data_IF_905206264339
#
_entry.id   IF_905206264339
#
_cell.length_a   1.000
_cell.length_b   1.000
_cell.length_c   1.000
_cell.angle_alpha   90.00
_cell.angle_beta   90.00
_cell.angle_gamma   90.00
#
_symmetry.space_group_name_H-M   'P 1'
#
loop_
_entity.id
_entity.type
_entity.pdbx_description
1 polymer ?
#
# COMPACT_ATOMS: atom_id res chain seq x y z
N UNK A 1 12.80 -14.97 -8.44
CA UNK A 1 13.16 -15.68 -8.91
C UNK A 1 13.30 -17.52 -8.35
N UNK A 2 13.69 -18.17 -7.11
CA UNK A 2 13.59 -19.08 -6.66
C UNK A 2 12.16 -19.82 -6.37
N UNK A 3 11.22 -18.93 -6.64
CA UNK A 3 9.81 -19.37 -6.96
C UNK A 3 9.17 -19.43 -8.42
N UNK A 4 10.46 -19.67 -9.66
CA UNK A 4 9.39 -18.94 -10.98
C UNK A 4 9.65 -18.14 -11.65
N UNK A 5 9.47 -17.17 -10.46
CA UNK A 5 8.86 -15.40 -10.38
C UNK A 5 9.73 -14.89 -11.98
N UNK A 6 9.40 -14.11 -12.61
CA UNK A 6 11.07 -13.43 -13.56
C UNK A 6 10.29 -11.74 -12.88
N UNK A 7 11.23 -10.99 -12.29
CA UNK A 7 11.27 -9.61 -11.62
C UNK A 7 10.95 -8.51 -12.70
N UNK A 8 10.19 -7.54 -12.81
CA UNK A 8 10.61 -6.63 -13.82
C UNK A 8 10.13 -5.44 -13.27
N UNK A 9 11.15 -4.02 -13.06
CA UNK A 9 11.14 -3.17 -12.58
C UNK A 9 10.65 -1.61 -13.58
N UNK A 10 9.92 -1.20 -12.57
CA UNK A 10 8.99 -0.15 -13.28
C UNK A 10 9.51 1.01 -12.59
N UNK A 11 9.47 2.28 -13.20
CA UNK A 11 9.26 3.34 -11.87
C UNK A 11 7.88 4.24 -12.42
N UNK A 12 7.06 4.72 -11.31
CA UNK A 12 5.97 5.31 -10.95
C UNK A 12 6.00 6.97 -11.89
N UNK A 13 7.21 7.10 -11.33
CA UNK A 13 7.66 8.98 -12.25
C UNK A 13 8.26 8.77 -13.51
N UNK A 14 8.82 7.60 -13.73
CA UNK A 14 9.96 8.07 -14.77
C UNK A 14 9.01 6.89 -16.28
N UNK A 15 8.55 5.84 -15.82
CA UNK A 15 7.70 5.01 -16.73
C UNK A 15 6.45 5.30 -17.22
N UNK A 16 5.97 5.08 -18.68
CA UNK A 16 4.59 5.67 -19.03
C UNK A 16 3.95 4.39 -18.66
N UNK A 17 3.91 3.41 -18.44
CA UNK A 17 2.81 2.19 -18.08
C UNK A 17 3.76 0.94 -17.44
N UNK A 18 3.07 0.14 -16.55
CA UNK A 18 3.09 -0.98 -15.76
C UNK A 18 3.44 -1.82 -17.04
N UNK A 19 4.44 -3.09 -16.98
CA UNK A 19 4.89 -3.90 -18.06
C UNK A 19 3.82 -4.68 -18.30
N UNK A 20 3.53 -5.00 -19.80
CA UNK A 20 2.12 -5.41 -20.20
C UNK A 20 1.73 -6.90 -19.87
N UNK A 21 3.07 -8.02 -19.43
CA UNK A 21 3.00 -9.22 -19.19
C UNK A 21 3.73 -9.65 -17.50
N UNK A 22 3.12 -8.36 -17.03
CA UNK A 22 3.20 -8.23 -15.25
C UNK A 22 1.88 -9.57 -14.83
N UNK A 23 2.34 -10.78 -14.11
CA UNK A 23 1.10 -11.46 -13.81
C UNK A 23 0.82 -10.97 -12.36
N UNK A 24 1.21 -9.94 -11.79
CA UNK A 24 1.36 -9.32 -10.17
C UNK A 24 2.13 -8.22 -10.32
N UNK A 25 2.04 -7.36 -9.44
CA UNK A 25 2.30 -5.37 -9.10
C UNK A 25 2.79 -5.63 -7.82
N UNK A 26 3.94 -4.96 -7.50
CA UNK A 26 3.99 -4.31 -6.21
C UNK A 26 4.89 -3.40 -5.91
N UNK A 27 3.77 -2.75 -5.32
CA UNK A 27 3.90 -0.73 -4.78
C UNK A 27 4.67 -1.18 -3.27
N UNK A 28 6.23 -1.03 -3.30
CA UNK A 28 7.30 -1.36 -2.31
C UNK A 28 6.74 0.08 -1.45
N UNK A 29 7.07 0.37 -0.04
CA UNK A 29 7.34 1.16 0.85
C UNK A 29 8.33 2.36 0.32
N UNK A 30 8.37 3.58 0.47
CA UNK A 30 9.16 4.49 0.38
C UNK A 30 8.17 6.06 0.83
N UNK A 31 8.75 7.33 0.24
CA UNK A 31 8.41 8.17 0.31
C UNK A 31 7.64 8.90 -0.59
N UNK A 32 6.11 8.72 -1.41
CA UNK A 32 5.94 8.93 -2.58
C UNK A 32 5.29 10.86 -1.96
N UNK A 33 5.20 11.21 -1.15
CA UNK A 33 4.61 12.87 -0.80
C UNK A 33 5.90 13.47 -1.27
N UNK A 34 7.03 13.26 -0.95
CA UNK A 34 8.34 13.74 -1.92
C UNK A 34 8.37 14.10 -3.02
N UNK A 35 7.52 13.32 -3.78
CA UNK A 35 7.54 13.02 -5.52
C UNK A 35 6.04 13.33 -6.06
N UNK A 36 4.89 13.70 -4.88
CA UNK A 36 3.53 13.70 -5.31
C UNK A 36 3.05 14.28 -6.04
N UNK A 37 4.21 15.75 -6.49
CA UNK A 37 3.93 16.73 -8.07
C UNK A 37 3.73 15.62 -9.09
N UNK A 38 5.02 15.15 -9.17
CA UNK A 38 5.70 14.38 -10.53
C UNK A 38 5.15 13.06 -10.70
N UNK A 39 4.50 12.23 -9.38
CA UNK A 39 3.39 11.08 -9.45
C UNK A 39 2.34 11.90 -9.78
N UNK A 40 1.95 12.21 -9.45
CA UNK A 40 0.86 13.42 -9.74
C UNK A 40 0.45 13.73 -11.57
N UNK A 41 2.16 13.93 -12.05
CA UNK A 41 1.88 14.38 -13.69
C UNK A 41 2.04 13.26 -14.65
N UNK A 42 2.33 12.49 -13.68
CA UNK A 42 2.55 11.22 -15.07
C UNK A 42 1.11 10.29 -15.25
N UNK A 43 0.18 11.18 -15.44
CA UNK A 43 -1.06 10.23 -15.63
C UNK A 43 -1.21 9.06 -16.46
N UNK A 44 -0.49 8.89 -17.41
CA UNK A 44 0.48 7.44 -18.26
C UNK A 44 -0.32 6.33 -17.41
N UNK A 45 1.16 6.61 -16.37
CA UNK A 45 1.05 5.28 -15.60
C UNK A 45 0.14 5.27 -14.44
N UNK A 46 -0.20 6.39 -13.64
CA UNK A 46 -2.03 6.29 -12.94
C UNK A 46 -2.99 5.60 -13.67
N UNK A 47 -3.23 5.91 -15.22
CA UNK A 47 -4.27 5.21 -16.08
C UNK A 47 -3.50 3.68 -15.97
N UNK A 48 -2.22 3.50 -16.63
CA UNK A 48 -2.17 2.20 -16.25
C UNK A 48 -2.23 1.33 -15.22
N UNK A 49 -2.03 1.79 -13.49
CA UNK A 49 -2.25 1.32 -12.87
C UNK A 49 -3.64 1.04 -12.53
N UNK A 50 -4.28 1.87 -12.69
CA UNK A 50 -5.89 2.01 -12.81
C UNK A 50 -6.11 0.93 -13.32
N UNK A 51 -5.76 0.68 -14.67
CA UNK A 51 -6.36 -0.53 -15.44
C UNK A 51 -5.92 -1.97 -15.50
N UNK A 52 -4.68 -2.13 -14.62
CA UNK A 52 -4.07 -3.42 -14.30
C UNK A 52 -4.53 -3.68 -12.64
N UNK A 53 -4.72 -3.22 -12.21
CA UNK A 53 -5.58 -3.18 -10.82
C UNK A 53 -7.06 -3.80 -11.07
N UNK A 54 -8.03 -3.05 -12.12
CA UNK A 54 -9.44 -2.79 -12.31
C UNK A 54 -9.31 -4.44 -13.17
N UNK A 55 -8.17 -4.97 -13.58
CA UNK A 55 -8.56 -6.13 -14.82
C UNK A 55 -8.35 -7.26 -13.48
N UNK A 56 -8.05 -7.31 -12.33
CA UNK A 56 -8.21 -8.72 -11.36
C UNK A 56 -6.58 -8.83 -11.38
N UNK A 57 -5.95 -8.13 -11.55
CA UNK A 57 -4.42 -8.62 -11.72
C UNK A 57 -3.67 -8.21 -9.54
N UNK A 58 -3.37 -9.29 -9.41
CA UNK A 58 -2.37 -9.20 -7.90
C UNK A 58 -1.85 -8.09 -8.01
N UNK A 59 -1.77 -7.28 -6.36
CA UNK A 59 -1.49 -6.48 -6.16
C UNK A 59 -1.61 -6.29 -4.76
N UNK A 60 0.07 -5.63 -4.16
CA UNK A 60 0.91 -5.51 -2.73
C UNK A 60 0.90 -4.21 -2.88
N UNK A 61 1.02 -2.88 -2.22
CA UNK A 61 0.59 -2.14 -2.06
C UNK A 61 0.95 -1.70 -0.33
N UNK A 62 2.40 -1.34 -0.03
CA UNK A 62 2.97 -1.39 1.26
C UNK A 62 3.17 0.05 1.65
N UNK A 63 2.69 0.61 2.69
CA UNK A 63 3.36 1.80 3.24
C UNK A 63 3.47 3.32 1.82
N UNK A 64 4.27 3.28 1.36
CA UNK A 64 4.67 4.08 0.39
C UNK A 64 3.56 3.89 -0.92
N UNK A 65 3.70 2.34 -1.15
CA UNK A 65 2.79 2.29 -2.08
C UNK A 65 1.37 1.93 -1.99
N UNK A 66 1.06 1.86 -0.80
CA UNK A 66 -0.69 2.33 -0.19
C UNK A 66 -0.76 3.60 -0.35
N UNK A 67 -0.10 4.79 -0.08
CA UNK A 67 -0.07 6.07 0.06
C UNK A 67 -0.18 6.55 -1.53
N UNK A 68 0.17 5.78 -2.76
CA UNK A 68 0.20 6.25 -4.02
C UNK A 68 -0.92 5.68 -4.53
N UNK A 69 -1.79 4.58 -3.90
CA UNK A 69 -2.94 3.87 -4.59
C UNK A 69 -4.41 5.10 -4.20
N UNK A 70 -4.29 5.99 -3.20
CA UNK A 70 -4.73 7.13 -2.78
C UNK A 70 -5.43 7.16 -3.95
N UNK A 71 -6.89 8.73 -4.05
CA UNK A 71 -7.31 9.71 -4.77
C UNK A 71 -6.13 10.48 -5.03
N UNK A 72 -5.79 11.16 -3.65
CA UNK A 72 -4.99 12.41 -3.17
C UNK A 72 -3.95 11.67 -2.42
N UNK A 73 -2.81 12.55 -1.89
CA UNK A 73 -1.96 12.60 -1.36
C UNK A 73 -1.45 14.09 -1.16
N UNK A 74 -1.38 14.29 0.29
CA UNK A 74 -0.90 15.36 0.52
C UNK A 74 0.73 15.45 0.40
N UNK A 75 1.47 15.81 -0.38
CA UNK A 75 2.89 16.18 -0.53
C UNK A 75 3.51 17.12 0.51
N UNK A 76 5.00 17.39 0.48
CA UNK A 76 5.66 18.06 1.32
C UNK A 76 5.53 19.59 1.52
N UNK A 77 5.06 19.56 0.75
CA UNK A 77 4.72 21.21 0.26
C UNK A 77 2.99 21.62 0.74
N UNK A 78 2.83 20.59 1.18
CA UNK A 78 0.92 20.85 1.73
C UNK A 78 0.19 20.81 0.98
N UNK A 79 0.53 20.62 -0.17
CA UNK A 79 -0.65 20.02 -1.35
C UNK A 79 -1.15 19.22 -1.55
N UNK A 80 -2.46 18.74 -2.15
CA UNK A 80 -2.85 17.72 -2.50
C UNK A 80 -2.85 17.48 -4.37
N UNK A 81 -2.06 16.06 -4.34
CA UNK A 81 -2.16 15.43 -5.52
C UNK A 81 -2.54 14.58 -5.69
N UNK A 82 -3.57 14.46 -6.82
CA UNK A 82 -4.15 13.11 -7.55
C UNK A 82 -3.00 11.92 -7.60
N UNK A 83 -3.74 10.99 -7.29
CA UNK A 83 -2.94 9.78 -7.33
C UNK A 83 -3.62 8.70 -7.93
N UNK A 84 -3.73 7.63 -7.81
CA UNK A 84 -3.77 6.20 -8.85
C UNK A 84 -5.62 5.85 -8.27
N UNK A 85 -6.17 6.30 -7.32
CA UNK A 85 -7.54 6.62 -6.86
C UNK A 85 -8.49 5.24 -7.08
N UNK A 86 -7.54 4.30 -6.67
CA UNK A 86 -7.65 2.92 -6.70
C UNK A 86 -8.58 2.74 -5.13
N UNK A 87 -8.35 3.37 -3.90
CA UNK A 87 -8.82 3.76 -2.50
C UNK A 87 -9.22 5.06 -2.62
N UNK A 88 -10.45 4.74 -2.50
CA UNK A 88 -10.96 6.63 -2.16
C UNK A 88 -10.98 6.76 -0.84
N UNK A 89 -10.61 8.08 -1.44
CA UNK A 89 -10.27 9.23 -0.06
C UNK A 89 -8.74 9.69 -0.06
N UNK A 90 -8.37 10.20 1.00
CA UNK A 90 -7.06 11.11 0.97
C UNK A 90 -5.65 10.49 2.07
N UNK A 91 -4.51 10.96 1.82
CA UNK A 91 -3.31 10.10 2.61
C UNK A 91 -2.96 11.69 2.56
N UNK A 92 -2.52 12.05 4.00
CA UNK A 92 -2.28 13.31 4.95
C UNK A 92 -1.42 13.56 5.49
N UNK A 93 -0.74 14.42 5.49
CA UNK A 93 0.40 14.40 6.55
C UNK A 93 -0.14 14.75 8.30
N UNK A 94 0.65 13.33 8.78
CA UNK A 94 0.23 13.55 10.10
C UNK A 94 1.06 14.54 11.47
N UNK A 95 1.60 15.00 10.89
CA UNK A 95 2.47 16.33 11.46
C UNK A 95 3.28 15.99 12.74
N UNK A 96 3.46 14.38 12.85
CA UNK A 96 3.91 13.75 13.96
C UNK A 96 3.99 12.18 13.38
N UNK A 97 5.33 11.50 13.68
CA UNK A 97 5.00 9.98 13.73
C UNK A 97 3.93 9.52 14.09
N UNK A 98 2.79 9.09 13.45
CA UNK A 98 1.54 8.03 13.84
C UNK A 98 1.94 6.73 14.44
N UNK A 99 2.86 5.74 13.47
CA UNK A 99 2.88 5.10 14.24
C UNK A 99 3.92 4.54 13.77
N UNK A 100 4.83 3.62 14.45
CA UNK A 100 6.31 3.16 14.82
C UNK A 100 6.40 1.47 15.69
N UNK A 101 6.21 0.52 15.01
CA UNK A 101 7.05 -0.56 16.02
C UNK A 101 6.55 -1.72 15.44
N UNK A 102 6.45 -2.90 15.83
CA UNK A 102 5.96 -4.54 15.65
C UNK A 102 4.09 -4.37 16.19
N UNK A 103 3.49 -5.16 14.84
CA UNK A 103 2.22 -5.44 14.96
C UNK A 103 2.28 -6.39 14.92
N UNK A 104 1.19 -7.20 15.32
CA UNK A 104 0.75 -8.91 15.19
C UNK A 104 -0.64 -7.75 14.31
N UNK A 105 -0.81 -8.85 13.12
CA UNK A 105 -2.41 -8.40 12.41
C UNK A 105 -3.06 -10.03 11.92
N UNK A 106 -4.42 -9.88 12.40
CA UNK A 106 -4.96 -10.78 12.13
C UNK A 106 -6.28 -10.40 10.89
N UNK A 107 -6.30 -10.86 9.63
CA UNK A 107 -7.47 -10.84 9.05
C UNK A 107 -8.77 -11.02 9.40
N UNK A 108 -9.56 -10.56 9.28
CA UNK A 108 -11.19 -10.71 9.40
C UNK A 108 -11.68 -12.03 8.58
N UNK A 109 -11.07 -12.08 7.19
CA UNK A 109 -11.45 -12.74 6.55
C UNK A 109 -10.64 -13.16 5.68
N UNK A 110 -10.74 -14.32 4.29
CA UNK A 110 -9.90 -14.96 3.66
C UNK A 110 -9.31 -13.36 2.92
N UNK A 111 -8.21 -13.56 2.03
CA UNK A 111 -7.33 -12.87 1.22
C UNK A 111 -6.25 -12.64 0.84
N UNK A 112 -5.59 -12.12 -0.21
CA UNK A 112 -4.17 -12.32 -0.86
C UNK A 112 -3.56 -12.46 -0.06
N UNK A 113 -2.93 -11.96 1.24
CA UNK A 113 -2.14 -11.87 2.23
C UNK A 113 -1.76 -12.87 3.05
N UNK A 114 -3.20 -13.32 3.79
CA UNK A 114 -3.60 -14.65 4.29
C UNK A 114 -4.88 -14.64 4.56
N UNK A 115 -4.96 -16.47 4.97
CA UNK A 115 -6.61 -16.81 5.40
C UNK A 115 -7.05 -15.76 6.65
N UNK A 116 -8.31 -15.86 6.72
CA UNK A 116 -8.94 -15.02 7.68
C UNK A 116 -8.65 -16.15 9.47
N UNK A 117 -8.21 -14.89 10.47
CA UNK A 117 -7.42 -16.19 11.64
C UNK A 117 -6.17 -16.10 11.72
N UNK A 118 -5.35 -16.35 10.72
CA UNK A 118 -3.85 -16.24 10.34
C UNK A 118 -3.32 -15.16 10.95
N UNK A 119 -2.62 -15.01 12.00
CA UNK A 119 -1.89 -14.17 12.57
C UNK A 119 -0.68 -13.71 11.57
N UNK A 120 -0.39 -12.65 11.09
CA UNK A 120 0.80 -12.14 10.76
C UNK A 120 1.76 -11.25 11.57
N UNK A 121 3.08 -11.10 10.99
CA UNK A 121 3.82 -10.33 12.44
C UNK A 121 3.85 -9.19 10.93
N UNK A 122 4.00 -8.26 11.53
CA UNK A 122 4.41 -6.75 10.50
C UNK A 122 5.17 -5.39 11.39
N UNK A 123 5.60 -4.58 10.41
CA UNK A 123 6.08 -3.69 11.81
C UNK A 123 5.42 -2.25 10.46
N UNK A 124 5.28 -0.99 11.14
CA UNK A 124 5.36 0.15 10.98
C UNK A 124 5.95 1.19 11.23
N UNK A 125 5.99 1.88 10.21
CA UNK A 125 6.51 3.24 9.93
C UNK A 125 6.18 4.09 9.29
N UNK A 126 5.20 5.41 9.90
CA UNK A 126 4.86 6.14 8.92
C UNK A 126 4.64 7.90 9.46
N UNK A 127 4.46 8.45 8.87
CA UNK A 127 4.23 10.04 9.41
C UNK A 127 2.58 10.52 8.70
N UNK A 128 2.59 10.13 7.21
CA UNK A 128 1.06 10.06 6.75
C UNK A 128 0.43 9.58 7.26
N UNK A 129 -1.04 9.60 7.16
CA UNK A 129 -1.91 8.96 7.77
C UNK A 129 -3.28 9.22 6.44
N UNK A 130 -3.85 7.85 6.23
CA UNK A 130 -5.00 7.67 5.69
C UNK A 130 -6.68 8.21 6.46
N UNK A 131 -7.17 8.73 5.52
CA UNK A 131 -8.56 9.17 5.76
C UNK A 131 -9.53 7.84 5.74
N UNK A 132 -9.32 7.42 4.76
CA UNK A 132 -9.53 5.44 4.96
C UNK A 132 -8.56 4.17 4.77
N UNK A 133 -8.49 4.15 5.96
CA UNK A 133 -7.13 2.79 6.42
C UNK A 133 -7.04 1.51 6.00
N UNK A 134 -8.48 1.29 5.61
CA UNK A 134 -9.40 0.03 5.38
C UNK A 134 -9.63 -0.33 6.58
N UNK A 135 -10.55 -1.58 6.78
CA UNK A 135 -10.64 -2.58 8.14
C UNK A 135 -10.48 -3.91 7.83
N UNK A 136 -9.69 -4.51 6.69
CA UNK A 136 -9.41 -5.87 6.80
C UNK A 136 -8.69 -6.61 7.76
N UNK A 137 -8.12 -6.16 8.42
CA UNK A 137 -7.44 -6.90 9.52
C UNK A 137 -7.65 -5.62 10.87
N UNK A 138 -7.72 -7.04 11.88
CA UNK A 138 -7.70 -6.41 13.28
C UNK A 138 -5.87 -6.22 13.40
N UNK A 139 -5.44 -5.19 14.10
CA UNK A 139 -4.20 -4.59 13.99
C UNK A 139 -3.81 -4.48 15.60
N UNK A 140 -2.54 -5.30 16.15
CA UNK A 140 -2.49 -5.50 17.79
C UNK A 140 -1.03 -4.83 17.45
N UNK A 141 -1.00 -3.57 18.24
CA UNK A 141 0.53 -3.39 18.36
C UNK A 141 1.56 -3.86 19.68
N UNK A 142 2.52 -4.24 19.36
CA UNK A 142 2.90 -5.55 20.67
C UNK A 142 3.47 -4.66 21.65
N UNK A 143 4.09 -3.57 21.40
CA UNK A 143 4.31 -2.73 22.88
C UNK A 143 3.35 -2.19 23.69
N UNK A 144 1.81 -1.93 23.54
CA UNK A 144 1.38 -1.53 24.16
C UNK A 144 -0.09 -2.21 23.96
N UNK A 145 -0.61 -3.30 23.39
CA UNK A 145 -1.50 -4.32 23.08
C UNK A 145 -2.89 -3.36 22.62
N UNK A 146 -2.62 -2.00 21.96
CA UNK A 146 -3.17 -1.14 21.27
C UNK A 146 -3.98 -2.31 20.25
N UNK A 147 -4.93 -1.52 20.10
CA UNK A 147 -5.75 -2.08 18.79
C UNK A 147 -6.85 -1.58 18.01
N UNK A 148 -6.36 -2.00 16.97
CA UNK A 148 -6.83 -0.75 15.50
C UNK A 148 -7.71 -1.43 14.92
N UNK A 149 -8.13 -1.44 13.55
CA UNK A 149 -8.99 -1.91 12.20
C UNK A 149 -7.94 -1.15 11.00
N UNK A 150 -7.41 -1.82 10.11
CA UNK A 150 -6.58 -0.99 8.77
C UNK A 150 -6.22 -2.60 8.37
N UNK A 151 -6.13 -1.67 7.01
CA UNK A 151 -5.60 -2.45 5.69
C UNK A 151 -6.79 -3.18 4.84
N UNK A 152 -6.60 -3.29 3.31
CA UNK A 152 -7.03 -3.97 2.61
C UNK A 152 -6.29 -5.32 2.58
N UNK A 153 -7.40 -6.61 2.66
CA UNK A 153 -6.82 -7.95 2.31
C UNK A 153 -8.40 -8.44 1.51
N UNK A 154 -8.06 -8.38 -0.06
CA UNK A 154 -9.12 -8.64 -0.82
C UNK A 154 -8.58 -10.32 -1.33
N UNK A 155 -9.62 -10.86 -2.20
CA UNK A 155 -8.79 -11.44 -3.16
C UNK A 155 -7.04 -10.88 -4.23
N UNK A 156 -7.31 -10.04 -4.32
CA UNK A 156 -6.15 -9.73 -5.49
C UNK A 156 -5.44 -8.59 -4.75
N UNK A 157 -5.91 -7.52 -4.12
CA UNK A 157 -5.56 -6.52 -3.30
C UNK A 157 -5.07 -6.85 -1.65
N UNK A 158 -3.91 -6.71 -1.92
CA UNK A 158 -3.28 -6.33 -0.07
C UNK A 158 -2.89 -4.95 -0.62
N UNK A 159 -3.41 -4.04 0.74
CA UNK A 159 -2.81 -2.64 0.69
C UNK A 159 -3.21 -2.21 2.22
N UNK A 160 -1.69 -1.66 2.93
CA UNK A 160 -1.74 -0.99 3.98
C UNK A 160 -0.62 -0.70 3.98
N UNK A 161 -0.08 0.52 5.98
CA UNK A 161 0.92 0.80 6.41
C UNK A 161 1.71 -0.51 6.24
N UNK A 162 1.28 -1.64 7.04
CA UNK A 162 2.14 -2.48 7.36
C UNK A 162 2.97 -3.04 6.53
N UNK A 163 4.27 -3.26 6.75
CA UNK A 163 5.08 -3.92 5.98
C UNK A 163 5.03 -5.58 6.71
N UNK A 164 4.73 -6.64 5.68
CA UNK A 164 4.55 -7.80 5.97
C UNK A 164 6.46 -8.53 6.47
N UNK A 165 6.23 -9.55 7.41
CA UNK A 165 7.63 -10.14 7.30
C UNK A 165 7.62 -11.77 6.73
N UNK A 166 7.65 -11.63 5.61
CA UNK A 166 7.34 -12.91 5.05
C UNK A 166 8.00 -14.07 5.34
N UNK A 167 9.43 -13.82 5.37
CA UNK A 167 9.94 -15.44 5.94
C UNK A 167 10.39 -14.95 7.71
N UNK A 168 9.18 -14.80 8.40
CA UNK A 168 8.86 -14.64 9.72
C UNK A 168 7.62 -14.96 9.80
N UNK A 169 6.60 -15.37 8.85
CA UNK A 169 5.09 -16.31 9.09
C UNK A 169 4.83 -17.09 8.45
#
# INVERSE_FOLDING_TARGET
EENGCRIMYFSPIHDSEIPHDADGVIFWGGYPERYAKELSENKSMIKSVKKVIDSGIACIAECGGFLYLHSYLEGTDGKKYPMAGIIDGEAVNGKRLQRFGYMEVTPVSDGMACRCMQPLKTHEFHYWKSCNPGSDFQVKKVSDESISMAGYNTEKLYAAFMHIYFYGN
#
